data_IF_614965644955
#
_entry.id   IF_614965644955
#
_cell.length_a   1.000
_cell.length_b   1.000
_cell.length_c   1.000
_cell.angle_alpha   90.00
_cell.angle_beta   90.00
_cell.angle_gamma   90.00
#
_symmetry.space_group_name_H-M   'P 1'
#
loop_
_entity.id
_entity.type
_entity.pdbx_description
1 polymer ?
#
# COMPACT_ATOMS: atom_id res chain seq x y z
N UNK A 1 29.90 29.78 -7.22
CA UNK A 1 29.96 28.38 -7.61
C UNK A 1 30.83 28.89 -8.91
N UNK A 2 31.36 27.93 -9.11
CA UNK A 2 31.98 27.63 -10.67
C UNK A 2 31.26 27.51 -11.63
N UNK A 3 31.27 28.50 -12.84
CA UNK A 3 30.23 28.00 -14.02
C UNK A 3 30.29 26.77 -14.56
N UNK A 4 31.66 26.47 -14.69
CA UNK A 4 31.34 25.09 -15.27
C UNK A 4 30.73 24.15 -14.51
N UNK A 5 30.68 23.97 -13.27
CA UNK A 5 29.78 22.70 -12.63
C UNK A 5 28.41 23.02 -12.70
N UNK A 6 27.74 24.54 -13.15
CA UNK A 6 26.54 24.38 -13.64
C UNK A 6 26.38 24.32 -14.32
N UNK A 7 27.20 24.87 -15.92
CA UNK A 7 27.11 23.80 -17.40
C UNK A 7 27.23 22.37 -17.15
N UNK A 8 27.82 21.90 -16.35
CA UNK A 8 28.06 20.41 -16.47
C UNK A 8 26.39 20.02 -15.56
N UNK A 9 26.09 20.39 -14.72
CA UNK A 9 24.48 20.43 -14.35
C UNK A 9 23.77 20.57 -15.19
N UNK A 10 23.60 21.22 -16.19
CA UNK A 10 22.87 22.13 -17.20
C UNK A 10 22.95 21.33 -18.24
N UNK A 11 23.78 20.39 -19.10
CA UNK A 11 24.55 19.61 -19.79
C UNK A 11 23.85 18.51 -19.60
N UNK A 12 23.87 17.83 -18.17
CA UNK A 12 23.18 16.32 -17.73
C UNK A 12 21.89 16.29 -18.17
N UNK A 13 20.62 17.60 -17.66
CA UNK A 13 19.64 17.57 -18.06
C UNK A 13 19.32 17.72 -19.16
N UNK A 14 19.87 18.65 -20.35
CA UNK A 14 19.47 18.42 -21.30
C UNK A 14 20.06 17.36 -22.54
N UNK A 15 21.12 16.87 -21.93
CA UNK A 15 21.61 15.75 -22.51
C UNK A 15 20.17 14.45 -22.38
N UNK A 16 19.67 13.93 -21.30
CA UNK A 16 18.28 13.32 -21.28
C UNK A 16 16.94 13.69 -21.97
N UNK A 17 17.09 15.29 -22.19
CA UNK A 17 15.62 16.00 -23.22
C UNK A 17 16.11 15.09 -24.51
N UNK A 18 17.34 16.13 -24.97
CA UNK A 18 17.82 15.59 -26.58
C UNK A 18 17.64 13.63 -26.52
N UNK A 19 18.56 13.01 -25.80
CA UNK A 19 17.95 11.53 -25.81
C UNK A 19 16.75 10.82 -25.96
N UNK A 20 16.10 11.30 -25.14
CA UNK A 20 14.70 11.01 -25.23
C UNK A 20 13.90 11.51 -26.39
N UNK A 21 14.51 12.52 -27.20
CA UNK A 21 13.49 13.30 -28.72
C UNK A 21 12.32 14.27 -28.00
N UNK A 22 12.72 14.83 -27.00
CA UNK A 22 11.76 15.73 -26.21
C UNK A 22 11.82 17.28 -27.24
N UNK A 23 12.68 17.15 -27.73
CA UNK A 23 12.45 18.78 -28.67
C UNK A 23 11.99 18.45 -29.68
N UNK A 24 11.93 17.11 -30.86
CA UNK A 24 11.20 16.69 -31.69
C UNK A 24 10.05 15.92 -31.40
N UNK A 25 10.06 15.28 -30.33
CA UNK A 25 8.53 15.01 -30.14
C UNK A 25 7.69 15.44 -28.69
N UNK A 26 7.71 16.46 -28.27
CA UNK A 26 7.47 17.00 -26.80
C UNK A 26 5.82 16.92 -26.14
N UNK A 27 4.80 16.07 -27.22
CA UNK A 27 3.84 15.78 -26.96
C UNK A 27 3.65 14.29 -26.65
N UNK A 28 2.81 13.90 -25.73
CA UNK A 28 2.22 12.47 -26.16
C UNK A 28 0.73 12.27 -26.27
N UNK A 29 0.39 11.95 -27.29
CA UNK A 29 -1.17 10.90 -27.18
C UNK A 29 -1.76 10.48 -26.51
N UNK A 30 -2.79 11.37 -25.57
CA UNK A 30 -3.79 10.55 -24.19
C UNK A 30 -3.91 9.82 -24.75
N UNK A 31 -4.39 9.33 -26.04
CA UNK A 31 -4.75 7.83 -26.58
C UNK A 31 -3.84 7.04 -26.24
N UNK A 32 -2.78 6.97 -26.72
CA UNK A 32 -1.58 6.08 -26.65
C UNK A 32 -1.51 5.96 -25.07
N UNK A 33 -1.65 7.29 -24.03
CA UNK A 33 -1.40 6.85 -22.21
C UNK A 33 -2.24 5.92 -21.90
N UNK A 34 -3.60 6.91 -21.91
CA UNK A 34 -5.12 5.66 -21.69
C UNK A 34 -4.79 4.37 -21.98
N UNK A 35 -4.26 4.18 -23.35
CA UNK A 35 -4.21 2.25 -23.36
C UNK A 35 -2.96 1.69 -22.83
N UNK A 36 -1.83 2.34 -22.29
CA UNK A 36 -0.48 1.86 -22.17
C UNK A 36 -0.98 2.19 -20.37
N UNK A 37 -1.50 2.82 -19.97
CA UNK A 37 -1.82 2.85 -18.62
C UNK A 37 -2.50 1.73 -17.95
N UNK A 38 -1.89 0.79 -16.89
CA UNK A 38 -2.39 -0.44 -15.87
C UNK A 38 -2.56 -1.57 -17.01
N UNK A 39 -2.02 -1.40 -17.93
CA UNK A 39 -2.20 -2.92 -19.39
C UNK A 39 -1.92 -4.19 -18.11
N UNK A 40 -2.26 -5.24 -18.59
CA UNK A 40 -2.03 -6.73 -18.40
C UNK A 40 -1.01 -7.27 -17.56
N UNK A 41 -0.21 -6.58 -17.97
CA UNK A 41 1.46 -6.97 -17.92
C UNK A 41 1.82 -6.29 -16.75
N UNK A 42 1.62 -5.25 -16.51
CA UNK A 42 1.87 -4.06 -15.52
C UNK A 42 1.50 -4.61 -14.23
N UNK A 43 -0.03 -4.99 -14.49
CA UNK A 43 -0.92 -5.40 -13.40
C UNK A 43 -0.01 -6.98 -12.63
N UNK A 44 0.31 -7.52 -13.84
CA UNK A 44 1.20 -8.80 -13.65
C UNK A 44 2.33 -8.81 -12.83
N UNK A 45 2.98 -7.88 -13.40
CA UNK A 45 4.28 -7.68 -13.03
C UNK A 45 3.92 -6.84 -11.09
N UNK A 46 3.17 -5.77 -10.98
CA UNK A 46 2.87 -5.17 -9.75
C UNK A 46 2.72 -6.53 -9.26
N UNK A 47 2.03 -7.01 -9.29
CA UNK A 47 1.58 -8.70 -8.77
C UNK A 47 3.12 -9.35 -8.35
N UNK A 48 3.65 -9.56 -9.04
CA UNK A 48 4.75 -10.42 -8.87
C UNK A 48 5.77 -9.95 -7.73
N UNK A 49 5.75 -8.41 -8.14
CA UNK A 49 6.96 -7.40 -7.05
C UNK A 49 6.56 -7.74 -5.64
N UNK A 50 5.15 -7.35 -5.42
CA UNK A 50 4.31 -7.87 -4.02
C UNK A 50 4.41 -9.21 -3.58
N UNK A 51 4.17 -10.11 -4.40
CA UNK A 51 4.97 -11.52 -3.79
C UNK A 51 5.85 -11.95 -3.59
N UNK A 52 7.27 -11.43 -4.14
CA UNK A 52 8.16 -11.46 -3.75
C UNK A 52 8.90 -10.71 -2.87
N UNK A 53 8.38 -9.53 -2.35
CA UNK A 53 8.35 -8.50 -1.90
C UNK A 53 8.06 -9.27 0.15
N UNK A 54 7.30 -10.15 0.09
CA UNK A 54 6.51 -10.82 1.73
C UNK A 54 7.94 -11.70 1.68
N UNK A 55 8.58 -11.06 3.03
CA UNK A 55 9.39 -11.84 3.39
C UNK A 55 8.61 -12.81 4.81
N UNK A 56 8.90 -13.95 5.10
CA UNK A 56 8.62 -15.24 6.07
C UNK A 56 9.56 -14.49 7.27
N UNK A 57 9.14 -14.38 7.91
CA UNK A 57 10.42 -14.41 9.34
C UNK A 57 9.69 -15.24 10.34
N UNK A 58 8.91 -15.58 10.23
CA UNK A 58 8.80 -17.39 11.22
C UNK A 58 7.75 -17.71 10.83
N UNK A 59 7.79 -18.86 10.89
CA UNK A 59 7.01 -20.63 10.65
C UNK A 59 7.18 -21.84 11.74
N UNK A 60 6.47 -21.34 12.41
CA UNK A 60 6.65 -22.81 13.71
C UNK A 60 5.97 -23.86 12.86
N UNK A 61 6.09 -25.00 13.56
CA UNK A 61 4.92 -25.66 13.72
C UNK A 61 4.34 -25.93 12.13
N UNK A 62 5.38 -25.33 10.94
CA UNK A 62 4.49 -25.28 9.63
C UNK A 62 3.67 -24.72 9.71
N UNK A 63 2.71 -23.33 10.04
CA UNK A 63 1.68 -23.18 10.15
C UNK A 63 1.37 -22.90 8.83
N UNK A 64 2.43 -22.36 8.48
CA UNK A 64 2.27 -21.85 6.77
C UNK A 64 2.48 -22.90 5.87
N UNK A 65 2.05 -23.26 4.54
CA UNK A 65 0.79 -22.45 4.15
C UNK A 65 -0.74 -22.80 5.49
N UNK A 66 -1.50 -22.37 5.05
CA UNK A 66 -2.47 -21.82 5.56
C UNK A 66 -3.78 -23.29 4.52
N UNK A 67 -4.60 -24.50 5.81
CA UNK A 67 -5.23 -24.96 4.75
C UNK A 67 -6.46 -24.37 4.01
N UNK A 68 -6.64 -24.71 2.98
CA UNK A 68 -8.26 -24.11 2.08
C UNK A 68 -9.57 -25.07 2.80
N UNK A 69 -9.12 -26.10 3.90
CA UNK A 69 -10.08 -26.54 4.48
C UNK A 69 -10.82 -25.81 5.49
N UNK A 70 -9.80 -24.60 6.71
CA UNK A 70 -10.27 -24.19 7.50
C UNK A 70 -11.67 -23.19 7.12
N UNK A 71 -11.80 -23.83 8.22
CA UNK A 71 -13.68 -23.45 8.33
C UNK A 71 -14.10 -21.81 8.66
N UNK A 72 -13.22 -21.70 9.86
CA UNK A 72 -13.27 -19.81 9.98
C UNK A 72 -12.17 -19.09 10.22
N UNK A 73 -12.06 -18.26 9.78
CA UNK A 73 -10.61 -17.66 10.06
C UNK A 73 -11.16 -16.09 10.32
N UNK A 74 -10.73 -15.49 11.92
CA UNK A 74 -11.11 -14.05 11.60
C UNK A 74 -9.42 -13.08 11.35
N UNK A 75 -9.48 -12.27 10.59
CA UNK A 75 -8.48 -11.50 10.32
C UNK A 75 -8.84 -10.08 10.96
N UNK A 76 -8.24 -9.70 11.58
CA UNK A 76 -8.09 -8.62 12.76
C UNK A 76 -7.52 -7.14 12.09
N UNK A 77 -7.19 -6.08 12.65
CA UNK A 77 -6.63 -5.32 12.52
C UNK A 77 -7.16 -4.14 11.55
N UNK A 78 -6.49 -2.46 11.79
CA UNK A 78 -6.73 -1.69 10.72
C UNK A 78 -6.39 -1.43 9.26
N UNK A 79 -5.16 -2.16 9.12
CA UNK A 79 -4.75 -2.23 7.75
C UNK A 79 -5.04 -3.69 6.90
N UNK A 80 -5.94 -4.43 6.98
CA UNK A 80 -6.74 -5.61 6.71
C UNK A 80 -7.66 -5.17 5.95
N UNK A 81 -8.52 -4.26 5.79
CA UNK A 81 -9.40 -3.96 4.59
C UNK A 81 -8.93 -2.05 4.58
N UNK A 82 -8.09 -1.84 4.42
CA UNK A 82 -8.00 -0.62 4.01
C UNK A 82 -6.90 -0.36 3.01
N UNK A 83 -7.61 0.11 1.65
CA UNK A 83 -6.89 0.94 0.44
C UNK A 83 -5.95 1.93 0.14
N UNK A 84 -6.48 2.66 1.19
CA UNK A 84 -6.08 4.35 0.84
C UNK A 84 -4.17 3.78 1.51
N UNK A 85 -4.14 3.22 2.68
CA UNK A 85 -3.09 2.58 3.58
C UNK A 85 -2.21 2.11 2.38
N UNK A 86 -2.66 0.99 1.66
CA UNK A 86 -1.71 -0.18 0.44
C UNK A 86 -1.11 0.74 -0.34
N UNK A 87 -1.45 1.97 -0.84
CA UNK A 87 -1.45 3.16 -2.03
C UNK A 87 0.19 3.41 -1.78
N UNK A 88 0.32 4.13 -0.07
CA UNK A 88 1.84 4.82 -0.03
C UNK A 88 0.98 6.46 -0.41
N UNK A 89 2.37 7.04 -0.38
CA UNK A 89 2.38 8.69 -0.56
C UNK A 89 2.20 9.81 -1.88
N UNK A 90 2.95 8.75 -2.71
CA UNK A 90 2.94 9.66 -3.69
C UNK A 90 2.06 8.76 -4.81
N UNK A 91 1.59 8.19 -4.72
CA UNK A 91 0.33 7.33 -5.54
C UNK A 91 -0.63 8.44 -5.96
N UNK A 92 -1.07 8.25 -7.34
CA UNK A 92 -2.09 9.37 -7.94
C UNK A 92 -3.45 8.53 -7.58
N UNK A 93 -4.45 9.12 -7.09
CA UNK A 93 -5.78 8.57 -6.67
C UNK A 93 -6.47 6.87 -7.66
N UNK A 94 -6.61 6.50 -7.14
CA UNK A 94 -6.93 5.47 -7.66
C UNK A 94 -8.35 4.62 -7.09
N UNK A 95 -9.57 4.16 -8.14
CA UNK A 95 -10.55 3.47 -8.08
C UNK A 95 -10.17 2.15 -7.10
N UNK A 96 -11.38 1.90 -6.14
CA UNK A 96 -11.61 1.14 -5.52
C UNK A 96 -11.34 -0.37 -5.78
N UNK A 97 -11.87 -0.73 -7.51
CA UNK A 97 -11.99 -1.95 -7.96
C UNK A 97 -10.22 -2.34 -8.06
N UNK A 98 -9.26 -1.31 -8.55
CA UNK A 98 -7.96 -1.40 -8.57
C UNK A 98 -6.99 -1.56 -7.51
N UNK A 99 -7.50 -1.52 -6.14
CA UNK A 99 -6.81 -1.91 -5.16
C UNK A 99 -7.45 -3.12 -4.39
N UNK A 100 -6.58 -4.04 -4.25
CA UNK A 100 -6.94 -5.33 -3.43
C UNK A 100 -6.44 -5.40 -2.11
N UNK A 101 -7.28 -5.49 -1.04
CA UNK A 101 -6.73 -5.45 0.19
C UNK A 101 -6.51 -6.92 0.72
N UNK A 102 -5.61 -7.27 1.73
CA UNK A 102 -5.73 -8.22 2.50
C UNK A 102 -6.79 -9.15 2.75
N UNK A 103 -7.58 -8.52 3.29
CA UNK A 103 -8.81 -9.10 3.79
C UNK A 103 -9.31 -9.50 2.19
N UNK A 104 -9.66 -8.93 1.11
CA UNK A 104 -10.50 -9.07 -0.41
C UNK A 104 -9.15 -9.99 -0.73
N UNK A 105 -8.38 -10.57 -0.39
CA UNK A 105 -7.48 -11.53 -1.28
C UNK A 105 -7.69 -12.85 -0.41
N UNK A 106 -7.99 -12.71 0.96
CA UNK A 106 -8.16 -13.91 2.11
C UNK A 106 -9.32 -14.67 1.54
N UNK A 107 -10.79 -13.62 1.15
CA UNK A 107 -12.21 -13.78 0.86
C UNK A 107 -12.18 -14.29 0.19
N UNK A 108 -11.24 -14.01 -1.72
CA UNK A 108 -10.93 -14.70 -2.50
C UNK A 108 -10.55 -15.92 -2.44
N UNK A 109 -9.93 -16.14 -0.99
CA UNK A 109 -9.25 -17.77 -0.73
C UNK A 109 -10.19 -18.79 -0.56
N UNK A 110 -11.09 -18.57 0.42
CA UNK A 110 -11.40 -19.02 1.45
C UNK A 110 -13.15 -18.68 1.25
N UNK A 111 -13.75 -18.04 0.96
CA UNK A 111 -15.28 -17.43 0.75
C UNK A 111 -15.52 -16.20 1.74
N UNK A 112 -16.75 -15.54 1.43
CA UNK A 112 -17.11 -14.43 2.78
C UNK A 112 -17.62 -15.39 3.80
N UNK A 113 -18.53 -16.62 3.63
CA UNK A 113 -18.84 -17.09 4.62
C UNK A 113 -17.76 -17.66 6.15
N UNK A 114 -16.48 -17.83 5.39
CA UNK A 114 -15.42 -18.42 6.33
C UNK A 114 -14.86 -17.51 7.23
N UNK A 115 -15.15 -16.06 6.73
CA UNK A 115 -14.03 -14.95 7.05
C UNK A 115 -14.72 -14.11 7.95
N UNK A 116 -14.36 -13.98 9.42
CA UNK A 116 -15.15 -12.77 10.32
C UNK A 116 -13.76 -11.61 10.07
N UNK A 117 -13.72 -10.27 9.52
CA UNK A 117 -13.49 -8.95 9.86
C UNK A 117 -13.75 -8.45 10.71
N UNK A 118 -12.59 -8.06 11.68
CA UNK A 118 -12.65 -7.17 12.97
C UNK A 118 -11.64 -6.18 12.69
N UNK A 119 -11.65 -4.76 13.03
CA UNK A 119 -10.60 -3.91 12.77
C UNK A 119 -9.85 -3.64 13.87
N UNK A 120 -10.14 -3.74 14.83
CA UNK A 120 -9.87 -4.02 16.67
C UNK A 120 -9.69 -2.42 17.01
N UNK A 121 -9.36 -1.86 16.12
CA UNK A 121 -8.53 0.04 16.50
C UNK A 121 -8.10 0.51 15.02
N UNK A 122 -8.19 1.96 15.54
CA UNK A 122 -7.86 2.65 14.38
C UNK A 122 -5.78 2.66 14.55
N UNK A 123 -5.41 3.32 13.48
CA UNK A 123 -4.32 3.28 13.21
C UNK A 123 -3.76 4.65 14.00
N UNK A 124 -4.57 6.21 14.15
CA UNK A 124 -4.16 7.13 15.26
C UNK A 124 -5.42 7.49 15.85
N UNK A 125 -6.69 7.03 15.73
CA UNK A 125 -8.14 7.69 16.35
C UNK A 125 -8.07 6.50 17.71
N UNK A 126 -7.60 6.93 18.98
CA UNK A 126 -7.74 6.35 20.08
C UNK A 126 -9.23 6.19 20.27
N UNK A 127 -9.93 6.81 19.85
CA UNK A 127 -11.42 7.22 20.12
C UNK A 127 -12.02 5.35 19.40
N UNK A 128 -11.24 4.86 18.72
CA UNK A 128 -11.83 3.90 17.87
C UNK A 128 -11.45 2.63 18.65
N UNK A 129 -12.15 1.89 19.34
CA UNK A 129 -11.81 0.54 20.11
C UNK A 129 -12.85 -0.67 19.82
N UNK A 130 -12.13 -1.76 18.92
CA UNK A 130 -13.12 -2.91 18.82
C UNK A 130 -12.11 -3.86 19.14
N UNK A 131 -11.68 -3.83 20.54
CA UNK A 131 -10.56 -4.65 21.05
C UNK A 131 -11.61 -6.47 20.97
N UNK A 132 -12.50 -5.70 21.80
CA UNK A 132 -13.34 -7.28 22.97
C UNK A 132 -13.85 -7.96 21.32
N UNK A 133 -14.43 -6.69 20.16
CA UNK A 133 -15.28 -7.88 19.57
C UNK A 133 -14.01 -8.54 18.30
N UNK A 134 -12.87 -8.06 18.72
CA UNK A 134 -11.78 -8.73 17.89
C UNK A 134 -11.07 -9.89 18.89
N UNK A 135 -11.38 -10.04 19.99
CA UNK A 135 -11.18 -10.96 21.13
C UNK A 135 -12.29 -12.08 20.70
N UNK A 136 -13.41 -11.49 20.83
CA UNK A 136 -14.22 -12.73 20.52
C UNK A 136 -14.74 -12.74 18.76
N UNK A 137 -14.32 -12.55 18.18
CA UNK A 137 -14.32 -13.00 17.06
C UNK A 137 -12.88 -13.94 16.61
N UNK A 138 -11.60 -13.85 17.47
CA UNK A 138 -10.48 -14.65 17.23
C UNK A 138 -10.82 -15.99 18.52
N UNK A 139 -11.67 -16.22 19.19
CA UNK A 139 -12.29 -17.35 20.18
C UNK A 139 -12.75 -17.94 19.45
N UNK A 140 -13.35 -17.26 18.10
CA UNK A 140 -14.22 -18.62 17.87
C UNK A 140 -13.65 -19.03 16.51
N UNK A 141 -12.51 -18.52 16.19
CA UNK A 141 -12.09 -18.80 14.74
C UNK A 141 -10.89 -20.23 14.77
N UNK A 142 -10.93 -20.86 14.09
CA UNK A 142 -9.63 -21.85 13.84
C UNK A 142 -8.38 -21.08 13.40
N UNK A 143 -8.58 -20.01 13.28
CA UNK A 143 -6.90 -19.28 12.53
C UNK A 143 -7.20 -18.17 12.91
N UNK A 144 -6.15 -17.32 13.68
CA UNK A 144 -6.58 -15.91 13.61
C UNK A 144 -5.10 -14.97 12.36
N UNK A 145 -5.55 -13.61 11.82
CA UNK A 145 -4.85 -13.28 10.76
C UNK A 145 -5.30 -11.82 11.31
N UNK A 146 -3.66 -11.64 12.04
CA UNK A 146 -3.33 -10.26 12.34
C UNK A 146 -2.70 -9.27 11.59
N UNK A 147 -3.87 -7.69 11.16
CA UNK A 147 -3.25 -7.51 9.98
C UNK A 147 -2.80 -5.99 10.09
N UNK A 148 -1.49 -5.56 11.06
CA UNK A 148 -0.71 -4.65 12.28
C UNK A 148 0.08 -3.81 10.60
N UNK A 149 0.66 -2.40 11.14
CA UNK A 149 1.77 -1.50 10.72
C UNK A 149 1.42 -0.24 10.77
N UNK A 150 2.03 0.70 10.11
CA UNK A 150 1.92 1.95 9.72
C UNK A 150 1.55 2.25 8.51
N UNK A 151 1.26 3.59 8.07
CA UNK A 151 1.03 3.89 7.03
C UNK A 151 1.79 5.34 6.85
N UNK A 152 1.94 5.08 5.15
CA UNK A 152 2.86 6.34 5.29
C UNK A 152 1.96 7.28 3.89
N UNK A 153 0.70 6.89 3.69
CA UNK A 153 -0.30 7.28 3.17
C UNK A 153 -0.69 8.81 3.36
N UNK A 154 -0.93 9.20 2.44
CA UNK A 154 -1.51 11.08 2.90
C UNK A 154 -2.83 11.01 2.40
N UNK A 155 -3.77 11.60 3.02
CA UNK A 155 -5.48 11.95 2.38
C UNK A 155 -4.81 13.21 2.37
N UNK A 156 -5.39 13.73 1.04
CA UNK A 156 -5.89 14.99 0.12
C UNK A 156 -6.60 15.78 1.77
N UNK A 157 -7.37 15.25 2.42
CA UNK A 157 -8.13 15.92 3.62
C UNK A 157 -7.24 16.37 4.66
N UNK A 158 -5.71 15.91 4.51
CA UNK A 158 -4.71 16.20 5.67
C UNK A 158 -4.27 17.94 6.08
N UNK A 159 -4.70 17.85 7.12
CA UNK A 159 -3.90 19.52 7.52
C UNK A 159 -2.59 19.61 7.20
N UNK A 160 -1.52 20.54 7.07
CA UNK A 160 -0.75 20.83 6.67
C UNK A 160 -0.33 21.92 8.17
N UNK A 161 0.98 21.25 8.55
CA UNK A 161 1.60 22.54 9.87
C UNK A 161 1.99 23.92 9.11
N UNK A 162 2.43 24.32 9.82
CA UNK A 162 2.87 25.94 9.54
C UNK A 162 3.87 25.64 8.46
N UNK A 163 5.27 24.41 8.77
CA UNK A 163 5.99 24.50 7.64
C UNK A 163 5.47 23.96 6.39
N UNK A 164 4.35 23.55 5.67
CA UNK A 164 4.39 23.19 5.02
C UNK A 164 4.24 21.80 4.89
N UNK A 165 4.71 20.97 5.72
CA UNK A 165 4.99 19.58 5.46
C UNK A 165 3.57 18.72 6.27
N UNK A 166 2.72 17.98 5.25
CA UNK A 166 1.55 17.17 5.59
C UNK A 166 1.85 16.50 7.14
N UNK A 167 0.70 16.84 7.59
CA UNK A 167 0.45 15.92 9.06
C UNK A 167 0.19 14.15 8.46
N UNK A 168 1.19 13.69 8.43
CA UNK A 168 0.76 11.97 7.99
C UNK A 168 -0.18 11.56 8.98
N UNK A 169 -1.37 10.25 8.73
CA UNK A 169 -2.09 9.57 9.55
C UNK A 169 -1.36 9.07 10.12
N UNK A 170 0.08 9.24 10.04
CA UNK A 170 1.01 8.35 10.97
C UNK A 170 2.56 8.42 11.72
N UNK A 171 2.41 8.34 13.23
CA UNK A 171 3.54 8.65 13.20
C UNK A 171 4.65 7.90 13.41
N UNK A 172 4.43 7.25 11.97
CA UNK A 172 5.86 7.03 11.51
C UNK A 172 7.27 7.65 11.22
N UNK A 173 7.07 8.68 11.40
CA UNK A 173 8.20 10.07 11.65
C UNK A 173 9.24 9.79 12.42
N UNK A 174 8.26 8.37 13.54
CA UNK A 174 9.50 8.58 14.62
C UNK A 174 10.99 7.28 13.86
N UNK A 175 10.79 7.39 12.79
CA UNK A 175 11.93 6.54 12.12
C UNK A 175 13.29 7.48 11.71
N UNK A 176 12.81 8.95 11.70
CA UNK A 176 13.79 9.83 11.56
C UNK A 176 15.03 10.61 12.21
N UNK A 177 14.43 10.25 13.28
CA UNK A 177 15.33 10.78 14.33
C UNK A 177 16.44 10.39 15.39
N UNK A 178 17.55 9.99 13.87
CA UNK A 178 18.23 9.32 14.31
C UNK A 178 19.73 9.62 13.13
#
# INVERSE_FOLDING_TARGET
MDKAVIDTAVCRVLRMKFEMGLFEHPYVDPKIAAKTVRRKEHIELARKIAQSSITLLKNENSILPLSKTINKVAVIGPNADNRYNMLGDYTAPQEDSNVKTVLDGIITKLSPSRVEYVRGCAIRDTTVNEIEQAIEAARRSEVVIVVVGGSSARDFKTSYKETGAAVAEEGSAVSYTH
#
